data_IF_974816279386
#
_entry.id   IF_974816279386
#
_cell.length_a   1.000
_cell.length_b   1.000
_cell.length_c   1.000
_cell.angle_alpha   90.00
_cell.angle_beta   90.00
_cell.angle_gamma   90.00
#
_symmetry.space_group_name_H-M   'P 1'
#
loop_
_entity.id
_entity.type
_entity.pdbx_description
1 polymer ?
#
# COMPACT_ATOMS: atom_id res chain seq x y z
N UNK A 1 -5.12 -8.08 -8.16
CA UNK A 1 -3.87 -7.59 -8.46
C UNK A 1 -3.30 -6.50 -9.41
N UNK A 2 -3.76 -7.01 -10.77
CA UNK A 2 -2.82 -6.59 -12.00
C UNK A 2 -3.20 -5.21 -11.88
N UNK A 3 -4.40 -4.76 -11.77
CA UNK A 3 -4.32 -3.00 -11.70
C UNK A 3 -3.57 -2.52 -10.40
N UNK A 4 -3.06 -2.96 -9.71
CA UNK A 4 -2.27 -2.70 -8.37
C UNK A 4 -0.74 -2.36 -8.58
N UNK A 5 -0.76 -3.39 -9.16
CA UNK A 5 0.60 -3.48 -9.79
C UNK A 5 0.43 -2.63 -11.08
N UNK A 6 -0.28 -2.37 -12.72
CA UNK A 6 0.47 -1.22 -12.97
C UNK A 6 0.12 0.09 -12.88
N UNK A 7 -0.63 0.46 -11.56
CA UNK A 7 -0.93 1.59 -11.20
C UNK A 7 0.40 1.74 -10.28
N UNK A 8 1.12 1.36 -9.55
CA UNK A 8 2.26 1.38 -8.97
C UNK A 8 3.56 0.92 -9.52
N UNK A 9 2.82 0.69 -10.81
CA UNK A 9 4.53 0.14 -11.81
C UNK A 9 5.72 -0.79 -11.01
N UNK A 10 5.32 -1.44 -10.30
CA UNK A 10 5.93 -2.42 -9.56
C UNK A 10 5.32 -3.93 -9.03
N UNK A 11 6.16 -5.05 -9.11
CA UNK A 11 5.58 -6.06 -8.92
C UNK A 11 5.00 -6.40 -7.83
N UNK A 12 3.51 -7.13 -7.78
CA UNK A 12 3.11 -7.14 -6.80
C UNK A 12 2.55 -8.62 -6.62
N UNK A 13 3.18 -9.09 -5.37
CA UNK A 13 3.12 -10.84 -4.84
C UNK A 13 1.45 -10.76 -4.35
N UNK A 14 0.91 -11.99 -4.37
CA UNK A 14 -0.27 -12.46 -3.70
C UNK A 14 -0.04 -13.47 -2.97
N UNK A 15 -0.01 -13.64 -2.17
CA UNK A 15 -0.19 -15.57 -0.90
C UNK A 15 -1.48 -15.85 -1.46
N UNK A 16 -1.08 -17.11 -1.46
CA UNK A 16 -2.09 -17.94 -1.92
C UNK A 16 -2.97 -18.82 -0.68
N UNK A 17 -1.94 -18.22 0.93
CA UNK A 17 -3.46 -18.11 1.94
C UNK A 17 -3.90 -17.50 2.47
N UNK A 18 -5.35 -17.79 2.97
CA UNK A 18 -6.14 -16.84 3.04
C UNK A 18 -5.94 -16.05 4.51
N UNK A 19 -5.59 -16.96 5.56
CA UNK A 19 -5.44 -16.70 6.52
C UNK A 19 -4.22 -16.14 7.16
N UNK A 20 -3.52 -15.27 6.40
CA UNK A 20 -1.98 -14.89 6.90
C UNK A 20 -2.07 -14.15 7.94
N UNK A 21 -3.04 -13.56 8.63
CA UNK A 21 -2.75 -12.80 9.68
C UNK A 21 -2.44 -14.01 11.27
N UNK A 22 -3.41 -15.45 11.01
CA UNK A 22 -3.39 -16.37 11.80
C UNK A 22 -1.68 -17.54 11.38
N UNK A 23 -1.63 -17.48 10.33
CA UNK A 23 -0.20 -17.51 10.09
C UNK A 23 1.01 -16.65 10.28
N UNK A 24 0.85 -15.26 10.76
CA UNK A 24 1.73 -14.65 11.20
C UNK A 24 2.11 -15.03 13.04
N UNK A 25 0.92 -14.62 13.35
CA UNK A 25 0.85 -15.47 14.69
C UNK A 25 0.94 -16.14 14.89
N UNK A 26 1.05 -17.70 14.11
CA UNK A 26 1.54 -18.81 14.56
C UNK A 26 2.99 -19.22 14.38
N UNK A 27 3.49 -18.37 13.25
CA UNK A 27 5.10 -18.03 13.50
C UNK A 27 5.97 -17.32 14.49
N UNK A 28 4.96 -16.41 15.12
CA UNK A 28 5.57 -15.93 16.28
C UNK A 28 5.64 -16.81 17.49
N UNK A 29 4.32 -17.21 17.60
CA UNK A 29 4.33 -18.05 18.87
C UNK A 29 5.57 -19.34 18.38
N UNK A 30 5.51 -19.79 17.41
CA UNK A 30 6.55 -21.14 17.55
C UNK A 30 7.84 -20.61 17.65
N UNK A 31 8.04 -19.30 17.34
CA UNK A 31 9.60 -18.52 17.42
C UNK A 31 9.65 -18.46 18.86
N UNK A 32 8.50 -17.77 19.78
CA UNK A 32 8.76 -17.49 20.68
C UNK A 32 8.75 -18.64 22.04
N UNK A 33 8.56 -20.11 21.28
CA UNK A 33 8.69 -20.88 22.14
C UNK A 33 9.54 -21.80 22.04
N UNK A 34 10.79 -21.27 20.74
CA UNK A 34 11.79 -21.97 20.51
C UNK A 34 12.22 -23.19 19.90
N UNK A 35 10.65 -23.91 18.58
CA UNK A 35 10.46 -24.59 17.72
C UNK A 35 11.51 -24.07 16.29
N UNK A 36 11.35 -22.93 16.29
CA UNK A 36 12.28 -22.60 15.32
C UNK A 36 13.18 -21.00 15.66
N UNK A 37 14.44 -21.20 15.46
CA UNK A 37 15.62 -20.81 16.12
C UNK A 37 15.64 -19.29 15.79
N UNK A 38 14.67 -18.73 14.17
CA UNK A 38 14.58 -17.19 13.90
C UNK A 38 12.75 -17.28 13.14
N UNK A 39 12.62 -16.07 12.61
CA UNK A 39 11.51 -15.68 11.86
C UNK A 39 11.81 -16.77 10.58
N UNK A 40 13.18 -16.34 10.18
CA UNK A 40 13.06 -15.95 8.75
C UNK A 40 13.57 -17.62 8.11
N UNK A 41 13.77 -18.36 9.03
CA UNK A 41 13.72 -19.87 9.00
C UNK A 41 12.16 -20.32 8.91
N UNK A 42 11.50 -19.62 9.89
CA UNK A 42 10.36 -20.49 9.88
C UNK A 42 9.41 -20.08 8.34
N UNK A 43 9.64 -19.14 8.04
CA UNK A 43 9.20 -18.47 6.70
C UNK A 43 9.76 -19.07 5.63
N UNK A 44 11.19 -19.64 5.46
CA UNK A 44 11.04 -20.53 4.40
C UNK A 44 10.93 -21.98 4.49
N UNK A 45 10.32 -22.21 5.54
CA UNK A 45 9.51 -23.46 5.62
C UNK A 45 8.02 -23.22 4.97
N UNK A 46 7.46 -22.30 5.24
CA UNK A 46 6.24 -21.82 4.73
C UNK A 46 6.20 -21.24 3.06
N UNK A 47 6.78 -22.52 2.40
CA UNK A 47 6.77 -22.29 0.52
C UNK A 47 5.16 -22.23 -0.01
N UNK A 48 4.55 -20.83 1.05
CA UNK A 48 3.63 -20.97 0.17
C UNK A 48 3.19 -20.46 -1.02
N UNK A 49 3.18 -21.15 -2.47
CA UNK A 49 3.19 -20.81 -3.68
C UNK A 49 2.11 -19.11 -4.06
N UNK A 50 2.93 -18.15 -4.27
CA UNK A 50 2.93 -17.09 -4.69
C UNK A 50 2.27 -16.99 -5.81
N UNK A 51 1.19 -15.79 -6.37
CA UNK A 51 0.72 -15.21 -7.65
C UNK A 51 1.88 -13.65 -7.81
N UNK A 52 2.67 -13.68 -9.02
CA UNK A 52 2.90 -12.98 -9.07
C UNK A 52 2.53 -11.91 -10.21
N UNK A 53 2.40 -10.65 -10.11
CA UNK A 53 1.69 -9.54 -11.47
C UNK A 53 2.67 -8.69 -11.42
N UNK A 54 3.03 -8.75 -12.83
CA UNK A 54 4.31 -7.72 -13.56
C UNK A 54 3.27 -6.35 -14.25
N UNK A 55 3.95 -5.46 -13.90
CA UNK A 55 3.15 -4.36 -14.62
C UNK A 55 3.18 -4.73 -15.97
N UNK A 56 2.10 -4.14 -16.44
CA UNK A 56 1.88 -4.36 -18.16
C UNK A 56 2.03 -2.35 -18.44
N UNK A 57 3.27 -2.81 -19.43
CA UNK A 57 3.89 -1.31 -19.58
C UNK A 57 2.81 -0.24 -20.58
N UNK A 58 1.83 -0.92 -21.24
CA UNK A 58 0.79 -0.60 -22.15
C UNK A 58 0.05 0.28 -20.84
N UNK A 59 -0.71 -0.44 -19.95
CA UNK A 59 -1.29 0.40 -18.60
C UNK A 59 -1.08 0.98 -17.61
N UNK A 60 0.24 1.16 -17.48
CA UNK A 60 1.00 2.13 -16.67
C UNK A 60 0.68 3.59 -17.10
N UNK A 61 0.98 3.76 -18.60
CA UNK A 61 0.76 5.09 -18.62
C UNK A 61 -0.84 5.85 -18.67
N UNK A 62 -1.60 4.67 -18.50
CA UNK A 62 -3.21 5.34 -18.76
C UNK A 62 -3.26 5.19 -17.26
N UNK A 63 -2.62 4.27 -16.14
CA UNK A 63 -2.95 4.61 -14.69
C UNK A 63 -2.37 5.93 -14.26
N UNK A 64 -1.24 6.23 -14.58
CA UNK A 64 -0.92 7.27 -14.29
C UNK A 64 -1.51 8.91 -14.09
N UNK A 65 -2.35 8.95 -15.32
CA UNK A 65 -3.08 9.87 -15.86
C UNK A 65 -4.13 9.82 -14.80
N UNK A 66 -4.83 8.11 -14.62
CA UNK A 66 -6.33 8.09 -13.97
C UNK A 66 -5.91 9.03 -12.17
N UNK A 67 -4.51 8.35 -12.05
CA UNK A 67 -3.81 8.81 -10.46
C UNK A 67 -4.05 10.15 -10.28
N UNK A 68 -3.15 10.67 -11.24
CA UNK A 68 -3.07 11.99 -11.59
C UNK A 68 -4.57 12.77 -11.28
N UNK A 69 -5.88 12.52 -12.00
CA UNK A 69 -7.18 13.02 -12.02
C UNK A 69 -7.79 12.40 -10.61
N UNK A 70 -7.59 11.06 -10.08
CA UNK A 70 -7.88 11.18 -8.88
C UNK A 70 -7.08 11.83 -7.96
N UNK A 71 -6.03 12.05 -7.54
CA UNK A 71 -5.29 13.05 -6.31
C UNK A 71 -5.86 14.57 -6.75
N UNK A 72 -6.13 14.85 -7.88
CA UNK A 72 -6.74 16.35 -8.29
C UNK A 72 -7.79 16.68 -7.76
N UNK A 73 -8.83 15.63 -8.01
CA UNK A 73 -10.34 15.65 -7.11
C UNK A 73 -10.20 15.24 -5.95
N UNK A 74 -9.74 14.43 -5.52
CA UNK A 74 -9.20 14.55 -3.83
C UNK A 74 -8.65 15.40 -3.06
N UNK A 75 -7.40 16.15 -3.89
CA UNK A 75 -7.25 18.02 -3.05
C UNK A 75 -8.42 18.72 -3.20
N UNK A 76 -9.16 18.82 -3.88
CA UNK A 76 -10.03 19.57 -4.36
C UNK A 76 -11.28 19.42 -3.42
N UNK A 77 -11.44 18.13 -2.76
CA UNK A 77 -12.62 17.70 -2.19
C UNK A 77 -12.01 17.64 -0.33
N UNK A 78 -10.81 17.94 0.00
CA UNK A 78 -10.13 17.93 0.72
C UNK A 78 -10.28 19.45 1.49
N UNK A 79 -9.48 20.58 0.46
CA UNK A 79 -9.83 21.98 0.33
C UNK A 79 -11.28 22.12 0.80
N UNK A 80 -12.58 21.53 -0.33
CA UNK A 80 -13.70 22.17 -0.12
C UNK A 80 -13.93 22.37 1.66
N UNK A 81 -13.65 20.89 2.09
CA UNK A 81 -14.30 20.32 3.41
C UNK A 81 -13.53 21.08 4.31
N UNK A 82 -12.38 21.13 4.25
CA UNK A 82 -11.47 22.06 5.16
C UNK A 82 -11.53 23.58 5.38
N UNK A 83 -12.21 24.15 4.36
CA UNK A 83 -13.09 25.49 4.53
C UNK A 83 -14.29 25.44 5.49
N UNK A 84 -14.43 24.54 6.04
CA UNK A 84 -15.54 24.12 7.02
C UNK A 84 -14.76 24.28 8.49
N UNK A 85 -13.32 24.43 8.37
CA UNK A 85 -12.72 23.62 9.78
C UNK A 85 -11.67 25.02 10.01
N UNK A 86 -11.72 26.82 10.15
CA UNK A 86 -11.49 27.45 10.68
C UNK A 86 -12.49 28.19 11.44
N UNK A 87 -12.14 28.29 12.81
CA UNK A 87 -11.16 28.73 13.78
C UNK A 87 -10.85 27.88 14.77
N UNK A 88 -9.64 27.12 15.33
CA UNK A 88 -8.79 26.75 16.50
C UNK A 88 -7.73 25.68 16.12
N UNK A 89 -6.40 26.59 16.39
CA UNK A 89 -5.21 25.53 16.51
C UNK A 89 -4.32 25.28 15.59
N UNK A 90 -3.50 26.02 15.04
CA UNK A 90 -1.57 25.44 14.60
C UNK A 90 -1.67 24.67 13.76
N UNK A 91 -2.66 24.07 12.71
CA UNK A 91 -2.07 23.43 11.53
C UNK A 91 -1.44 23.36 10.15
N UNK A 92 -0.61 23.19 9.75
CA UNK A 92 0.40 23.86 8.87
C UNK A 92 -0.83 23.55 7.65
N UNK A 93 -0.51 25.19 6.87
CA UNK A 93 -1.48 25.37 6.02
C UNK A 93 -0.98 23.91 4.91
N UNK A 94 -1.95 23.53 4.15
CA UNK A 94 -1.85 22.96 2.81
C UNK A 94 -1.83 23.70 1.54
N UNK A 95 -1.26 25.15 1.53
CA UNK A 95 -0.59 26.25 0.53
C UNK A 95 0.70 24.84 0.86
N UNK A 96 1.63 24.92 1.22
CA UNK A 96 2.96 24.16 0.57
C UNK A 96 3.03 22.67 0.19
N UNK A 97 1.75 22.01 0.22
CA UNK A 97 1.56 20.62 -0.50
C UNK A 97 1.38 20.89 -2.20
N UNK A 98 0.72 21.88 -2.55
CA UNK A 98 -0.39 21.97 -3.44
C UNK A 98 1.16 22.89 -4.34
N UNK A 99 2.72 23.08 -3.82
CA UNK A 99 4.08 23.45 -4.62
C UNK A 99 4.53 22.43 -5.16
N UNK A 100 4.34 21.86 -4.22
CA UNK A 100 5.17 20.21 -4.70
C UNK A 100 4.98 19.28 -5.41
N UNK A 101 3.64 19.40 -5.84
CA UNK A 101 3.16 18.84 -7.33
C UNK A 101 3.27 19.44 -8.63
N UNK A 102 3.47 20.59 -8.79
CA UNK A 102 3.99 21.15 -9.79
C UNK A 102 5.48 20.52 -10.23
#
# INVERSE_FOLDING_TARGET
MQRLADTLNLPVERSSISETCCLGAAIAAGVGAGIWKSYSDAVQLLQAPRTRFEPNPSSVSRMERRYRHWTGVCVEAIVAHSYGFSESDGVIALNNLVSLAQ
#
